data_IF_157302499712
#
_entry.id   IF_157302499712
#
_cell.length_a   1.000
_cell.length_b   1.000
_cell.length_c   1.000
_cell.angle_alpha   90.00
_cell.angle_beta   90.00
_cell.angle_gamma   90.00
#
_symmetry.space_group_name_H-M   'P 1'
#
loop_
_entity.id
_entity.type
_entity.pdbx_description
1 polymer ?
#
# COMPACT_ATOMS: atom_id res chain seq x y z
N UNK A 1 6.28 26.06 -2.79
CA UNK A 1 7.06 25.74 -3.44
C UNK A 1 6.79 24.57 -4.82
N UNK A 2 6.21 24.96 -5.29
CA UNK A 2 5.42 24.34 -6.97
C UNK A 2 6.25 23.60 -7.52
N UNK A 3 6.33 22.18 -7.24
CA UNK A 3 7.16 20.84 -7.88
C UNK A 3 6.75 20.77 -9.53
N UNK A 4 8.03 21.24 -10.31
CA UNK A 4 7.45 21.26 -12.15
C UNK A 4 8.15 19.78 -11.91
N UNK A 5 7.19 19.56 -12.93
CA UNK A 5 7.47 18.10 -13.69
C UNK A 5 7.98 17.77 -14.42
N UNK A 6 9.58 17.49 -14.46
CA UNK A 6 10.48 17.34 -15.65
C UNK A 6 10.34 15.78 -16.29
N UNK A 7 10.17 15.92 -17.76
CA UNK A 7 10.14 14.84 -18.26
C UNK A 7 11.64 14.58 -18.59
N UNK A 8 11.90 13.20 -18.32
CA UNK A 8 13.25 12.97 -18.68
C UNK A 8 13.49 12.93 -20.41
N UNK A 9 14.57 13.36 -20.61
CA UNK A 9 15.10 12.83 -22.25
C UNK A 9 15.43 11.75 -22.54
N UNK A 10 15.89 11.92 -23.84
CA UNK A 10 16.83 10.09 -24.16
C UNK A 10 17.76 9.59 -22.98
N UNK A 11 18.34 8.15 -23.19
CA UNK A 11 19.10 7.99 -22.58
C UNK A 11 20.33 8.20 -23.45
N UNK A 12 21.23 9.19 -22.57
CA UNK A 12 22.50 9.63 -23.33
C UNK A 12 23.77 8.26 -23.05
N UNK A 13 25.09 8.77 -23.94
CA UNK A 13 26.17 7.70 -23.91
C UNK A 13 26.13 7.33 -22.28
N UNK A 14 27.36 6.37 -21.75
CA UNK A 14 27.77 6.55 -20.37
C UNK A 14 28.78 7.58 -20.50
N UNK A 15 28.46 7.93 -19.20
CA UNK A 15 29.65 9.26 -18.57
C UNK A 15 30.80 8.55 -17.61
N UNK A 16 31.90 9.06 -17.64
CA UNK A 16 33.08 8.91 -16.57
C UNK A 16 32.82 9.80 -15.81
N UNK A 17 32.27 9.63 -14.03
CA UNK A 17 31.73 10.76 -13.48
C UNK A 17 33.00 11.05 -12.52
N UNK A 18 34.63 10.75 -12.76
CA UNK A 18 35.67 11.22 -12.38
C UNK A 18 36.24 12.19 -13.26
N UNK A 19 36.33 11.80 -14.33
CA UNK A 19 36.81 12.65 -15.25
C UNK A 19 35.69 13.94 -15.89
N UNK A 20 34.72 13.67 -15.65
CA UNK A 20 33.44 14.78 -16.17
C UNK A 20 33.03 15.44 -15.02
N UNK A 21 32.62 16.23 -15.06
CA UNK A 21 32.02 17.49 -13.99
C UNK A 21 30.37 17.60 -14.32
N UNK A 22 30.04 16.83 -13.63
CA UNK A 22 28.04 17.15 -13.87
C UNK A 22 27.47 17.23 -12.74
N UNK A 23 27.04 17.92 -12.60
CA UNK A 23 25.84 18.88 -11.61
C UNK A 23 24.81 18.20 -11.60
N UNK A 24 24.45 18.40 -10.31
CA UNK A 24 22.99 17.23 -9.52
C UNK A 24 22.07 18.83 -10.03
N UNK A 25 20.51 19.30 -9.59
CA UNK A 25 19.96 19.75 -9.90
C UNK A 25 20.19 21.35 -8.38
N UNK A 26 20.35 20.58 -7.45
CA UNK A 26 21.26 21.31 -6.18
C UNK A 26 22.32 21.97 -6.41
N UNK A 27 22.86 22.01 -7.33
CA UNK A 27 24.24 22.50 -7.75
C UNK A 27 25.60 21.63 -7.14
N UNK A 28 25.50 20.52 -6.43
CA UNK A 28 26.23 19.18 -5.65
C UNK A 28 26.62 18.59 -7.23
N UNK A 29 27.95 18.13 -6.92
CA UNK A 29 29.03 17.20 -8.01
C UNK A 29 28.58 15.63 -8.25
N UNK A 30 27.93 15.16 -8.50
CA UNK A 30 28.01 13.84 -8.98
C UNK A 30 28.99 13.13 -9.50
N UNK A 31 29.41 12.49 -8.02
CA UNK A 31 30.70 11.48 -7.92
C UNK A 31 29.97 10.24 -8.19
N UNK A 32 30.45 9.10 -8.46
CA UNK A 32 30.53 7.12 -8.68
C UNK A 32 29.68 6.94 -6.95
N UNK A 33 30.52 7.23 -6.06
CA UNK A 33 29.80 6.74 -4.59
C UNK A 33 28.33 7.83 -4.54
N UNK A 34 28.26 8.94 -5.15
CA UNK A 34 26.56 9.51 -4.99
C UNK A 34 25.98 9.03 -5.95
N UNK A 35 26.34 8.64 -7.26
CA UNK A 35 25.21 7.91 -7.86
C UNK A 35 24.97 6.44 -7.04
N UNK A 36 26.21 6.03 -6.97
CA UNK A 36 25.66 4.46 -6.21
C UNK A 36 24.67 4.64 -4.73
N UNK A 37 25.08 6.02 -3.83
CA UNK A 37 24.02 6.33 -2.98
C UNK A 37 22.42 6.18 -3.34
N UNK A 38 22.18 7.21 -4.61
CA UNK A 38 20.98 7.19 -5.12
C UNK A 38 20.48 6.33 -5.97
N UNK A 39 20.94 5.48 -5.90
CA UNK A 39 20.64 4.10 -6.89
C UNK A 39 19.79 3.26 -5.99
N UNK A 40 20.67 3.05 -4.60
CA UNK A 40 20.49 2.08 -3.88
C UNK A 40 19.23 2.79 -3.33
N UNK A 41 19.35 4.09 -2.75
CA UNK A 41 17.91 4.63 -2.28
C UNK A 41 17.09 4.40 -3.10
N UNK A 42 16.68 4.70 -4.96
CA UNK A 42 15.81 4.04 -5.62
C UNK A 42 15.53 2.24 -5.87
N UNK A 43 16.58 1.96 -5.54
CA UNK A 43 16.23 0.32 -5.04
C UNK A 43 15.50 -0.30 -4.05
N UNK A 44 15.57 0.72 -3.09
CA UNK A 44 14.88 0.32 -2.14
C UNK A 44 13.91 1.12 -1.57
N UNK A 45 13.31 1.87 -2.50
CA UNK A 45 12.56 2.37 -2.48
C UNK A 45 11.73 1.50 -4.21
N UNK A 46 10.84 0.26 -3.46
CA UNK A 46 10.29 -0.67 -4.49
C UNK A 46 9.27 0.04 -5.30
N UNK A 47 9.09 0.04 -6.57
CA UNK A 47 8.25 0.95 -7.24
C UNK A 47 6.78 -0.16 -6.62
N UNK A 48 5.74 0.48 -5.97
CA UNK A 48 4.92 -0.23 -5.55
C UNK A 48 4.54 0.23 -4.22
N UNK A 49 2.94 0.87 -3.55
CA UNK A 49 2.99 1.15 -2.23
C UNK A 49 3.28 -0.13 -1.05
N UNK A 50 4.88 0.33 -0.33
CA UNK A 50 4.99 -1.15 0.80
C UNK A 50 3.60 -0.81 1.69
N UNK A 51 3.40 -2.55 1.53
CA UNK A 51 2.84 -2.89 2.90
C UNK A 51 3.22 -2.54 4.18
N UNK A 52 2.73 -1.72 5.74
CA UNK A 52 3.25 -1.34 6.45
C UNK A 52 2.75 -2.41 7.72
N UNK A 53 2.40 -3.54 7.65
CA UNK A 53 2.52 -4.69 8.11
C UNK A 53 3.38 -5.63 7.29
N UNK A 54 3.93 -6.84 8.29
CA UNK A 54 4.94 -7.08 8.58
C UNK A 54 4.22 -9.03 8.12
N UNK A 55 2.80 -9.02 8.37
CA UNK A 55 2.06 -10.19 8.70
C UNK A 55 0.87 -10.36 7.40
N UNK A 56 1.89 -10.83 6.56
CA UNK A 56 0.53 -11.13 4.97
C UNK A 56 -0.37 -12.16 5.64
N UNK A 57 -0.33 -12.61 6.57
CA UNK A 57 -1.82 -13.45 7.45
C UNK A 57 -3.10 -12.75 6.27
N UNK A 58 -3.75 -12.96 5.05
CA UNK A 58 -5.03 -12.85 4.67
C UNK A 58 -5.97 -13.04 5.29
N UNK A 59 -7.05 -12.60 5.54
CA UNK A 59 -8.18 -12.62 6.54
C UNK A 59 -8.93 -13.65 5.58
N UNK A 60 -9.18 -15.06 6.67
CA UNK A 60 -9.84 -15.75 5.84
C UNK A 60 -10.92 -15.65 5.28
N UNK A 61 -11.41 -16.18 4.22
CA UNK A 61 -12.99 -15.94 4.03
C UNK A 61 -14.07 -17.23 3.66
N UNK A 62 -15.16 -17.05 4.67
CA UNK A 62 -16.35 -18.04 4.83
C UNK A 62 -17.17 -16.99 4.15
N UNK A 63 -17.90 -18.37 3.02
CA UNK A 63 -18.87 -18.00 2.63
C UNK A 63 -20.21 -18.81 3.37
N UNK A 64 -21.38 -18.03 3.77
CA UNK A 64 -22.37 -18.76 4.36
C UNK A 64 -23.71 -18.69 3.56
N UNK A 65 -24.50 -19.49 2.94
CA UNK A 65 -26.21 -19.15 3.17
C UNK A 65 -26.75 -18.82 3.71
N UNK A 66 -27.64 -18.11 3.60
CA UNK A 66 -28.54 -17.26 4.31
C UNK A 66 -29.57 -17.31 3.62
N UNK A 67 -31.27 -17.93 4.59
CA UNK A 67 -32.21 -17.06 3.65
C UNK A 67 -32.63 -15.22 3.37
N UNK A 68 -33.32 -15.57 2.30
CA UNK A 68 -33.47 -13.82 1.86
C UNK A 68 -33.66 -12.95 3.00
N UNK A 69 -34.69 -13.33 4.04
CA UNK A 69 -35.14 -12.85 4.99
C UNK A 69 -34.20 -12.14 6.08
N UNK A 70 -33.16 -13.34 6.28
CA UNK A 70 -32.23 -13.13 7.20
C UNK A 70 -30.82 -11.71 6.46
N UNK A 71 -30.69 -12.28 4.90
CA UNK A 71 -29.63 -11.29 4.40
C UNK A 71 -30.23 -9.35 4.62
N UNK A 72 -31.85 -9.48 4.50
CA UNK A 72 -32.28 -8.16 4.25
C UNK A 72 -32.58 -7.82 6.18
N UNK A 73 -32.46 -8.26 6.67
CA UNK A 73 -32.44 -8.32 8.54
C UNK A 73 -30.80 -7.70 8.65
N UNK A 74 -30.29 -8.55 8.49
CA UNK A 74 -28.44 -7.99 8.18
C UNK A 74 -28.45 -6.42 7.60
N UNK A 75 -28.62 -6.19 6.67
CA UNK A 75 -28.88 -5.54 5.88
C UNK A 75 -29.11 -4.08 6.27
N UNK A 76 -30.66 -4.37 6.66
CA UNK A 76 -31.17 -3.24 7.80
C UNK A 76 -30.53 -2.65 8.88
N UNK A 77 -30.00 -3.52 9.84
CA UNK A 77 -29.12 -3.20 10.51
C UNK A 77 -27.70 -2.44 10.67
N UNK A 78 -27.24 -2.91 9.18
CA UNK A 78 -25.91 -2.42 9.08
C UNK A 78 -26.34 -0.68 8.87
N UNK A 79 -27.17 -0.93 7.84
CA UNK A 79 -28.08 0.09 7.56
C UNK A 79 -28.25 1.23 8.58
N UNK A 80 -29.23 1.11 9.30
CA UNK A 80 -29.66 1.77 10.70
C UNK A 80 -28.22 2.15 11.37
N UNK A 81 -27.12 1.19 11.78
CA UNK A 81 -25.98 1.62 12.32
C UNK A 81 -24.86 2.29 11.78
N UNK A 82 -25.22 2.49 10.65
CA UNK A 82 -24.24 3.04 9.63
C UNK A 82 -22.57 2.46 9.18
N UNK A 83 -22.78 1.23 9.50
CA UNK A 83 -21.78 0.37 9.48
C UNK A 83 -21.91 -0.83 8.06
N UNK A 84 -20.83 -1.60 7.87
CA UNK A 84 -20.69 -2.67 6.67
C UNK A 84 -21.51 -3.59 6.87
N UNK A 85 -22.18 -4.55 6.10
CA UNK A 85 -22.77 -5.74 6.30
C UNK A 85 -21.79 -6.99 6.79
N UNK A 86 -20.25 -7.03 6.36
CA UNK A 86 -19.57 -7.65 6.76
C UNK A 86 -18.71 -7.37 8.47
N UNK A 87 -19.03 -6.13 9.14
CA UNK A 87 -19.15 -5.63 10.22
C UNK A 87 -19.83 -6.48 11.03
N UNK A 88 -20.91 -6.04 10.31
CA UNK A 88 -22.28 -6.81 11.48
C UNK A 88 -22.40 -8.23 11.89
N UNK A 89 -22.12 -8.76 10.44
CA UNK A 89 -21.95 -10.66 9.97
C UNK A 89 -20.64 -10.62 10.99
N UNK A 90 -19.66 -10.00 10.80
CA UNK A 90 -18.70 -10.44 11.84
C UNK A 90 -18.63 -10.74 13.22
N UNK A 91 -19.16 -9.53 13.88
CA UNK A 91 -20.17 -9.20 15.09
C UNK A 91 -21.10 -10.47 15.20
N UNK A 92 -21.76 -10.82 14.70
CA UNK A 92 -22.72 -11.72 14.98
C UNK A 92 -22.25 -13.02 15.26
N UNK A 93 -21.03 -13.53 14.29
CA UNK A 93 -20.38 -14.79 14.41
C UNK A 93 -19.44 -14.57 15.43
N UNK A 94 -18.93 -13.05 16.49
CA UNK A 94 -17.53 -13.68 17.54
C UNK A 94 -18.63 -13.39 18.62
N UNK A 95 -20.10 -12.93 18.66
CA UNK A 95 -21.21 -13.01 20.08
C UNK A 95 -21.84 -14.57 19.70
N UNK A 96 -21.84 -15.17 18.14
CA UNK A 96 -22.50 -16.65 18.73
C UNK A 96 -21.51 -17.29 19.03
N UNK A 97 -20.06 -17.29 18.75
CA UNK A 97 -19.00 -17.92 19.29
C UNK A 97 -18.55 -17.54 20.65
N UNK A 98 -18.65 -16.44 21.56
CA UNK A 98 -18.65 -15.89 22.71
C UNK A 98 -19.69 -16.50 23.29
N UNK A 99 -20.76 -16.84 23.04
CA UNK A 99 -21.92 -17.21 23.69
C UNK A 99 -22.15 -19.12 23.89
N UNK A 100 -21.14 -19.54 23.04
CA UNK A 100 -20.80 -21.28 22.98
C UNK A 100 -19.47 -21.55 23.21
N UNK A 101 -18.58 -20.33 23.22
CA UNK A 101 -17.62 -20.96 23.22
C UNK A 101 -16.50 -20.95 24.63
N UNK A 102 -16.46 -21.49 25.53
CA UNK A 102 -16.78 -21.30 26.97
C UNK A 102 -15.33 -21.99 27.01
#
# INVERSE_FOLDING_TARGET
MTRRKVAPGPVGADVDLEQEDIRLPDGSRLTDERATEIAERALVRRRGRPSVTDDESHTPSLTVRVSTTTRAALEEIAASQGRRLADVSREAFEEYIQRHAS
#
